data_IF_455409682918
#
_entry.id   IF_455409682918
#
_cell.length_a   1.000
_cell.length_b   1.000
_cell.length_c   1.000
_cell.angle_alpha   90.00
_cell.angle_beta   90.00
_cell.angle_gamma   90.00
#
_symmetry.space_group_name_H-M   'P 1'
#
loop_
_entity.id
_entity.type
_entity.pdbx_description
1 polymer ?
#
# COMPACT_ATOMS: atom_id res chain seq x y z
N UNK A 1 5.22 -10.80 -4.11
CA UNK A 1 3.93 -11.01 -4.56
C UNK A 1 2.76 -10.05 -3.28
N UNK A 2 2.23 -9.64 -3.06
CA UNK A 2 1.19 -9.12 -2.07
C UNK A 2 -0.34 -9.44 -2.63
N UNK A 3 -0.66 -9.16 -1.34
CA UNK A 3 -2.39 -9.65 -1.10
C UNK A 3 -2.18 -11.35 -0.61
N UNK A 4 -3.49 -11.48 -0.72
CA UNK A 4 -3.62 -12.71 -0.14
C UNK A 4 -5.24 -13.68 -0.39
N UNK A 5 -5.18 -15.43 -0.83
CA UNK A 5 -6.25 -15.57 -1.18
C UNK A 5 -7.51 -15.19 -0.59
N UNK A 6 -7.21 -15.35 0.38
CA UNK A 6 -8.44 -14.91 1.40
C UNK A 6 -8.70 -13.77 1.75
N UNK A 7 -8.41 -12.47 1.23
CA UNK A 7 -8.70 -11.44 0.94
C UNK A 7 -9.32 -10.99 -0.82
N UNK A 8 -9.32 -11.94 -1.58
CA UNK A 8 -9.63 -12.15 -2.85
C UNK A 8 -8.66 -11.11 -3.96
N UNK A 9 -7.64 -10.74 -3.27
CA UNK A 9 -6.82 -9.84 -4.13
C UNK A 9 -5.43 -10.27 -3.71
N UNK A 10 -4.93 -10.50 -4.94
CA UNK A 10 -3.34 -10.53 -5.19
C UNK A 10 -2.53 -10.37 -6.34
N UNK A 11 -1.47 -10.14 -5.97
CA UNK A 11 -0.99 -9.43 -6.96
C UNK A 11 0.79 -9.48 -7.11
N UNK A 12 1.41 -9.94 -8.42
CA UNK A 12 2.71 -9.97 -8.09
C UNK A 12 3.09 -8.96 -10.03
N UNK A 13 4.34 -8.10 -9.43
CA UNK A 13 4.73 -7.30 -10.46
C UNK A 13 6.57 -8.07 -10.69
N UNK A 14 6.55 -8.12 -11.50
CA UNK A 14 7.97 -7.80 -12.09
C UNK A 14 8.44 -6.49 -13.21
N UNK A 15 9.23 -5.74 -12.23
CA UNK A 15 10.30 -4.81 -13.57
C UNK A 15 11.38 -5.46 -13.74
N UNK A 16 11.97 -4.56 -15.23
CA UNK A 16 13.30 -4.57 -15.63
C UNK A 16 14.21 -2.78 -15.77
N UNK A 17 14.99 -2.67 -15.03
CA UNK A 17 15.24 -1.79 -14.77
C UNK A 17 16.77 -1.64 -15.69
N UNK A 18 16.58 -0.04 -16.05
CA UNK A 18 18.23 0.91 -16.67
C UNK A 18 19.13 0.86 -15.29
N UNK A 19 20.26 0.68 -15.33
CA UNK A 19 20.98 0.42 -14.51
C UNK A 19 21.71 2.02 -14.75
N UNK A 20 21.61 2.15 -16.38
CA UNK A 20 22.66 3.54 -16.50
C UNK A 20 21.85 4.84 -16.10
N UNK A 21 20.44 4.72 -16.53
CA UNK A 21 19.36 5.83 -15.97
C UNK A 21 18.66 5.53 -14.99
N UNK A 22 19.12 4.43 -14.62
CA UNK A 22 17.98 3.83 -12.82
C UNK A 22 16.89 4.51 -12.70
N UNK A 23 15.89 3.73 -13.88
CA UNK A 23 14.88 3.90 -14.24
C UNK A 23 14.08 2.65 -14.51
N UNK A 24 12.84 2.41 -14.10
CA UNK A 24 11.81 1.33 -14.65
C UNK A 24 11.83 1.03 -16.49
N UNK A 25 12.30 0.16 -16.92
CA UNK A 25 11.81 -0.13 -18.66
C UNK A 25 10.57 -0.59 -19.05
N UNK A 26 10.24 -1.90 -18.25
CA UNK A 26 9.19 -2.77 -18.38
C UNK A 26 8.81 -2.95 -16.65
N UNK A 27 7.73 -3.21 -17.04
CA UNK A 27 6.72 -3.22 -15.88
C UNK A 27 5.45 -4.23 -16.34
N UNK A 28 5.97 -6.04 -15.93
CA UNK A 28 4.78 -6.92 -15.97
C UNK A 28 3.89 -7.32 -15.13
N UNK A 29 3.30 -7.59 -15.06
CA UNK A 29 2.46 -8.01 -13.34
C UNK A 29 1.03 -9.27 -14.22
N UNK A 30 0.80 -9.74 -12.27
CA UNK A 30 -0.39 -10.90 -12.56
C UNK A 30 -1.06 -10.29 -11.77
N UNK A 31 -2.51 -10.50 -11.73
CA UNK A 31 -3.29 -10.18 -10.75
C UNK A 31 -4.32 -10.90 -10.69
N UNK A 32 -4.66 -11.17 -9.14
CA UNK A 32 -6.07 -12.11 -9.14
C UNK A 32 -6.82 -11.12 -8.36
N UNK A 33 -7.78 -10.85 -8.82
CA UNK A 33 -9.05 -9.51 -8.23
C UNK A 33 -10.26 -9.31 -8.74
N UNK A 34 -10.82 -7.81 -8.19
CA UNK A 34 -11.81 -7.36 -8.99
C UNK A 34 -11.59 -6.72 -10.01
N UNK A 35 -12.47 -6.35 -10.97
CA UNK A 35 -12.07 -5.41 -11.99
C UNK A 35 -11.28 -3.81 -11.57
N UNK A 36 -11.60 -3.16 -10.58
CA UNK A 36 -10.78 -2.36 -9.76
C UNK A 36 -9.40 -2.78 -9.59
N UNK A 37 -8.92 -3.97 -9.08
CA UNK A 37 -7.43 -4.25 -8.60
C UNK A 37 -7.04 -4.12 -10.35
N UNK A 38 -7.50 -4.93 -11.64
CA UNK A 38 -7.04 -4.98 -12.60
C UNK A 38 -6.79 -3.67 -13.17
N UNK A 39 -7.91 -3.03 -12.98
CA UNK A 39 -7.24 -1.51 -13.30
C UNK A 39 -6.21 -0.67 -12.93
N UNK A 40 -6.31 -0.50 -11.22
CA UNK A 40 -5.10 -0.40 -11.11
C UNK A 40 -3.94 -0.46 -10.94
N UNK A 41 -3.74 -2.03 -11.60
CA UNK A 41 -2.73 -2.25 -11.53
C UNK A 41 -2.08 -1.76 -13.30
N UNK A 42 -2.96 -2.32 -13.52
CA UNK A 42 -2.83 -1.79 -15.54
C UNK A 42 -2.48 -0.46 -15.40
N UNK A 43 -2.94 0.61 -15.01
CA UNK A 43 -2.89 2.20 -14.97
C UNK A 43 -1.62 2.42 -14.15
N UNK A 44 -1.19 2.08 -12.80
CA UNK A 44 0.44 1.92 -12.66
C UNK A 44 0.79 0.88 -13.37
N UNK A 45 1.07 0.43 -14.08
CA UNK A 45 1.99 -0.36 -14.46
C UNK A 45 2.80 0.60 -15.72
N UNK A 46 1.37 1.42 -16.51
CA UNK A 46 1.56 2.53 -17.49
C UNK A 46 2.40 3.51 -17.08
N UNK A 47 1.75 3.90 -16.24
CA UNK A 47 2.62 5.37 -15.45
C UNK A 47 4.24 5.01 -15.08
N UNK A 48 4.48 3.66 -14.42
CA UNK A 48 6.01 3.39 -14.37
C UNK A 48 6.51 3.51 -15.79
N UNK A 49 6.17 3.31 -17.15
CA UNK A 49 6.73 3.08 -17.86
C UNK A 49 6.82 4.11 -19.25
N UNK A 50 5.71 4.69 -18.66
CA UNK A 50 5.53 5.99 -19.47
C UNK A 50 6.98 6.71 -20.24
N UNK A 51 6.94 7.06 -21.64
CA UNK A 51 8.00 7.62 -21.79
C UNK A 51 9.57 6.71 -21.89
N UNK A 52 10.58 7.39 -21.25
CA UNK A 52 11.68 6.81 -20.67
C UNK A 52 11.62 5.90 -19.73
N UNK A 53 10.33 5.87 -19.25
CA UNK A 53 10.35 5.18 -17.78
C UNK A 53 10.66 6.06 -16.75
N UNK A 54 10.33 5.50 -15.63
CA UNK A 54 9.80 6.59 -13.84
C UNK A 54 11.31 6.14 -13.22
N UNK A 55 11.95 7.46 -12.98
CA UNK A 55 13.40 6.99 -12.06
C UNK A 55 12.81 5.79 -10.46
N UNK A 56 13.50 4.83 -10.14
CA UNK A 56 13.42 3.92 -9.22
C UNK A 56 12.87 5.11 -7.76
N UNK A 57 13.63 6.05 -7.59
CA UNK A 57 13.21 6.62 -6.21
C UNK A 57 11.71 7.55 -6.59
N UNK A 58 11.30 7.98 -7.65
CA UNK A 58 10.39 9.12 -8.09
C UNK A 58 8.83 7.59 -7.64
N UNK A 59 9.49 6.20 -8.39
CA UNK A 59 8.69 5.37 -8.52
C UNK A 59 8.31 4.82 -6.84
N UNK A 60 9.55 4.99 -6.24
CA UNK A 60 8.89 4.29 -4.90
C UNK A 60 8.68 5.24 -4.01
N UNK A 61 8.26 6.66 -4.47
CA UNK A 61 7.58 7.65 -3.67
C UNK A 61 6.21 8.01 -4.31
N UNK A 62 5.90 7.33 -5.40
CA UNK A 62 4.31 7.11 -5.84
C UNK A 62 3.47 6.65 -4.57
N UNK A 63 2.38 7.20 -4.85
CA UNK A 63 1.48 6.84 -3.52
C UNK A 63 0.20 6.60 -3.92
N UNK A 64 -0.74 5.14 -3.49
CA UNK A 64 -1.56 4.82 -3.77
C UNK A 64 -2.87 5.65 -4.75
N UNK A 65 -3.32 7.13 -3.88
CA UNK A 65 -3.80 8.03 -4.78
C UNK A 65 -3.31 8.54 -6.02
N UNK A 66 -1.98 8.75 -6.13
CA UNK A 66 -1.54 9.21 -7.50
C UNK A 66 -2.12 7.97 -8.32
N UNK A 67 -2.08 6.81 -8.41
CA UNK A 67 -2.62 5.62 -9.12
C UNK A 67 -4.33 5.79 -9.23
N UNK A 68 -4.54 6.23 -7.80
CA UNK A 68 -5.63 6.06 -7.81
C UNK A 68 -6.63 7.74 -9.01
N UNK A 69 -6.03 8.79 -8.76
CA UNK A 69 -6.29 9.68 -9.44
C UNK A 69 -5.80 9.71 -11.06
N UNK A 70 -5.02 8.81 -11.52
CA UNK A 70 -4.83 8.69 -12.91
C UNK A 70 -5.59 7.85 -13.64
N UNK A 71 -6.20 6.98 -12.48
CA UNK A 71 -7.64 5.90 -13.29
C UNK A 71 -8.69 6.74 -13.31
N UNK A 72 -8.88 8.01 -12.80
CA UNK A 72 -9.85 9.12 -12.74
C UNK A 72 -10.85 8.87 -11.70
N UNK A 73 -10.23 8.37 -10.64
CA UNK A 73 -11.12 8.06 -9.41
C UNK A 73 -11.67 7.11 -9.32
N UNK A 74 -11.58 6.33 -7.58
CA UNK A 74 -12.08 5.41 -7.48
C UNK A 74 -13.17 5.40 -6.41
N UNK A 75 -14.17 4.82 -6.28
CA UNK A 75 -15.18 4.96 -5.05
C UNK A 75 -14.46 4.65 -3.80
N UNK A 76 -14.58 5.03 -2.62
CA UNK A 76 -14.03 5.41 -1.43
C UNK A 76 -13.68 3.87 -1.09
N UNK A 77 -14.96 2.59 -1.01
CA UNK A 77 -14.72 1.21 -0.82
C UNK A 77 -14.06 0.29 -1.66
N UNK A 78 -13.34 1.03 -2.59
CA UNK A 78 -12.51 0.49 -3.75
C UNK A 78 -11.01 1.09 -4.04
N UNK A 79 -10.45 2.12 -2.65
CA UNK A 79 -9.37 2.66 -2.59
C UNK A 79 -8.31 1.16 -2.02
N UNK A 80 -8.53 0.59 -1.79
CA UNK A 80 -7.10 -0.83 -1.55
C UNK A 80 -6.95 -1.26 -2.80
N UNK A 81 -7.82 -1.00 -3.72
CA UNK A 81 -7.46 -1.36 -5.47
C UNK A 81 -6.01 -1.04 -5.51
N UNK A 82 -5.73 0.21 -4.85
CA UNK A 82 -4.50 1.19 -6.07
C UNK A 82 -3.77 0.70 -4.54
N UNK A 83 -3.79 0.67 -3.76
CA UNK A 83 -3.39 0.29 -2.32
C UNK A 83 -2.08 -0.66 -2.64
N UNK A 84 -2.78 -1.72 -2.89
CA UNK A 84 -2.27 -2.98 -3.56
C UNK A 84 -1.14 -2.81 -4.82
N UNK A 85 -1.81 -2.23 -5.48
CA UNK A 85 -0.50 -1.79 -6.67
C UNK A 85 0.48 -1.08 -6.06
N UNK A 86 0.37 0.02 -5.23
CA UNK A 86 1.65 0.22 -4.68
C UNK A 86 2.91 -0.30 -3.86
N UNK A 87 2.30 -1.46 -3.44
CA UNK A 87 2.73 -2.21 -2.30
C UNK A 87 3.18 -2.85 -3.16
N UNK A 88 2.56 -3.73 -4.23
CA UNK A 88 3.66 -4.76 -5.73
C UNK A 88 4.79 -4.20 -5.81
N UNK A 89 4.67 -2.86 -6.51
CA UNK A 89 5.52 -1.99 -6.85
C UNK A 89 6.83 -1.55 -6.20
N UNK A 90 6.71 -1.25 -4.73
CA UNK A 90 7.41 -1.13 -3.56
C UNK A 90 8.50 -2.35 -3.69
N UNK A 91 7.33 -3.01 -3.42
CA UNK A 91 8.11 -4.54 -3.07
C UNK A 91 9.32 -5.19 -4.57
N UNK A 92 8.82 -5.29 -5.66
CA UNK A 92 9.70 -5.25 -7.23
C UNK A 92 10.94 -4.53 -7.04
N UNK A 93 10.66 -2.74 -6.73
CA UNK A 93 11.81 -1.87 -6.49
C UNK A 93 12.87 -2.65 -5.41
N UNK A 94 12.60 -2.81 -4.27
CA UNK A 94 13.17 -3.83 -3.22
C UNK A 94 13.87 -4.44 -3.36
N UNK A 95 13.19 -5.46 -4.38
CA UNK A 95 13.79 -6.64 -5.20
C UNK A 95 15.08 -6.33 -5.81
N UNK A 96 15.01 -5.40 -6.66
CA UNK A 96 15.76 -5.09 -7.45
C UNK A 96 17.00 -4.57 -6.86
N UNK A 97 16.56 -3.92 -5.81
CA UNK A 97 17.91 -3.63 -4.76
C UNK A 97 18.49 -4.64 -4.14
N UNK A 98 17.80 -5.44 -4.19
CA UNK A 98 18.50 -6.75 -3.08
C UNK A 98 19.38 -7.28 -4.24
N UNK A 99 19.07 -7.23 -5.58
CA UNK A 99 19.54 -8.31 -6.61
C UNK A 99 20.48 -7.30 -7.04
N UNK A 100 20.80 -5.93 -6.69
CA UNK A 100 21.91 -5.55 -7.11
C UNK A 100 22.79 -4.52 -6.09
N UNK A 101 22.87 -5.44 -5.27
CA UNK A 101 23.37 -4.62 -3.87
C UNK A 101 23.40 -2.97 -3.17
N UNK A 102 22.14 -2.27 -4.31
CA UNK A 102 21.46 -1.57 -3.24
C UNK A 102 20.90 -1.65 -2.27
N UNK A 103 21.16 -2.61 -1.41
CA UNK A 103 20.41 -2.62 -0.35
C UNK A 103 20.44 -1.20 0.80
N UNK A 104 20.94 -0.04 0.56
CA UNK A 104 21.08 1.22 1.45
C UNK A 104 19.86 1.82 1.25
N UNK A 105 19.25 1.57 -0.16
CA UNK A 105 18.28 2.57 -1.03
C UNK A 105 16.69 2.02 -0.59
N UNK A 106 16.63 0.50 0.22
CA UNK A 106 15.73 0.10 0.11
C UNK A 106 14.64 0.62 1.42
N UNK A 107 13.57 1.06 1.03
CA UNK A 107 12.40 1.35 2.21
C UNK A 107 11.52 0.37 2.91
N UNK A 108 11.95 -0.51 3.92
CA UNK A 108 11.35 -1.60 4.77
C UNK A 108 10.41 -0.57 5.43
N UNK A 109 8.66 -1.43 5.01
CA UNK A 109 7.76 -1.12 5.82
C UNK A 109 8.17 -2.00 7.28
N UNK A 110 8.12 -0.81 8.42
CA UNK A 110 8.85 -1.89 9.68
C UNK A 110 7.56 -1.91 10.49
N UNK A 111 7.02 -3.24 10.34
CA UNK A 111 5.42 -3.30 11.37
C UNK A 111 5.67 -3.25 13.02
N UNK A 112 5.23 -2.48 13.24
CA UNK A 112 4.90 -2.23 15.03
C UNK A 112 3.52 -3.20 15.64
N UNK A 113 3.92 -4.13 16.55
CA UNK A 113 2.71 -4.23 17.09
C UNK A 113 2.38 -3.38 18.37
N UNK A 114 0.79 -2.80 18.09
CA UNK A 114 0.24 -1.92 18.82
C UNK A 114 -0.24 -2.78 19.87
N UNK A 115 -1.39 -3.72 19.78
CA UNK A 115 -1.83 -4.22 21.27
C UNK A 115 -1.19 -5.85 20.93
N UNK A 116 -0.50 -5.86 22.20
CA UNK A 116 0.63 -8.09 22.44
C UNK A 116 -1.20 -8.73 22.93
N UNK A 117 -2.64 -8.23 22.85
CA UNK A 117 -3.34 -9.09 23.48
C UNK A 117 -3.84 -9.52 22.30
N UNK A 118 -4.64 -8.89 21.48
CA UNK A 118 -5.06 -9.22 20.39
C UNK A 118 -4.19 -9.10 19.24
N UNK A 119 -3.23 -9.28 19.22
CA UNK A 119 -1.92 -9.18 18.33
C UNK A 119 -1.86 -8.18 16.75
N UNK A 120 -2.66 -7.14 17.34
CA UNK A 120 -2.94 -6.06 16.23
C UNK A 120 -1.42 -5.35 16.19
N UNK A 121 -1.35 -5.17 15.01
CA UNK A 121 -0.41 -4.18 13.90
C UNK A 121 -1.03 -2.83 14.07
N UNK A 122 0.35 -1.68 13.23
CA UNK A 122 -0.24 -0.85 12.65
C UNK A 122 -0.38 -0.93 11.63
N UNK A 123 -0.07 -1.93 10.49
CA UNK A 123 -0.66 -2.36 9.39
C UNK A 123 -2.26 -3.03 9.81
N UNK A 124 -2.70 -3.87 10.85
CA UNK A 124 -3.74 -3.78 11.07
C UNK A 124 -4.95 -2.90 10.77
N UNK A 125 -4.37 -1.79 11.68
CA UNK A 125 -5.07 -0.63 12.02
C UNK A 125 -4.92 0.04 10.70
N UNK A 126 -4.34 0.31 9.84
CA UNK A 126 -3.89 0.89 8.03
C UNK A 126 -5.13 0.15 7.78
N UNK A 127 -5.34 -1.14 7.54
CA UNK A 127 -6.10 -1.96 6.68
C UNK A 127 -7.30 -2.03 7.56
N UNK A 128 -7.53 -1.67 8.58
CA UNK A 128 -9.20 -1.04 8.76
C UNK A 128 -9.56 0.18 8.42
N UNK A 129 -8.40 0.93 8.29
CA UNK A 129 -8.78 2.76 7.92
C UNK A 129 -8.97 2.97 6.45
N UNK A 130 -8.41 1.82 5.61
CA UNK A 130 -8.67 1.58 3.87
C UNK A 130 -9.85 0.95 3.64
N UNK A 131 -10.47 0.35 4.47
CA UNK A 131 -11.82 -0.55 4.37
C UNK A 131 -12.72 0.50 4.86
N UNK A 132 -12.45 1.64 5.13
CA UNK A 132 -13.36 2.51 5.48
C UNK A 132 -13.67 2.63 6.74
N UNK A 133 -12.72 2.28 7.65
CA UNK A 133 -13.09 2.77 9.39
C UNK A 133 -12.47 3.83 9.94
N UNK A 134 -13.29 5.16 10.43
CA UNK A 134 -12.93 6.51 10.80
C UNK A 134 -12.81 6.33 12.23
N UNK A 135 -13.50 5.89 13.08
CA UNK A 135 -13.61 6.07 14.43
C UNK A 135 -12.64 4.45 14.89
N UNK A 136 -11.99 4.66 16.80
CA UNK A 136 -11.77 3.69 17.24
C UNK A 136 -12.36 2.76 17.65
N UNK A 137 -13.61 2.87 17.67
CA UNK A 137 -14.93 1.64 17.65
C UNK A 137 -14.80 0.50 16.68
N UNK A 138 -14.99 1.37 15.12
CA UNK A 138 -14.91 1.03 14.04
C UNK A 138 -13.34 -0.06 13.97
N UNK A 139 -12.65 0.41 14.15
CA UNK A 139 -10.84 -0.05 13.86
C UNK A 139 -11.66 -1.24 15.03
N UNK A 140 -11.53 -1.06 16.30
CA UNK A 140 -11.29 -2.49 17.09
C UNK A 140 -12.29 -3.18 16.96
N UNK A 141 -14.00 -2.81 16.73
CA UNK A 141 -14.82 -3.94 15.57
C UNK A 141 -14.27 -5.01 14.79
N UNK A 142 -13.39 -4.63 13.69
CA UNK A 142 -12.42 -5.01 12.76
C UNK A 142 -11.13 -5.91 13.05
N UNK A 143 -10.16 -5.44 13.96
CA UNK A 143 -8.77 -5.61 14.76
C UNK A 143 -9.13 -6.49 16.12
N UNK A 144 -9.99 -6.48 16.83
CA UNK A 144 -10.18 -6.44 18.46
C UNK A 144 -9.24 -5.81 19.23
N UNK A 145 -8.52 -4.51 18.78
CA UNK A 145 -7.88 -3.79 19.52
C UNK A 145 -8.03 -2.94 20.40
N UNK A 146 -7.81 -3.23 21.77
CA UNK A 146 -7.77 -2.69 23.15
C UNK A 146 -9.48 -3.09 23.99
N UNK A 147 -9.69 -4.55 23.53
CA UNK A 147 -10.16 -5.65 24.16
C UNK A 147 -9.57 -6.13 25.18
N UNK A 148 -10.01 -5.67 26.49
CA UNK A 148 -8.87 -6.15 27.51
C UNK A 148 -8.00 -5.07 27.60
N UNK A 149 -7.34 -4.20 26.83
CA UNK A 149 -6.22 -3.55 27.32
C UNK A 149 -6.48 -2.16 26.96
N UNK A 150 -7.19 -1.54 27.83
CA UNK A 150 -7.96 0.38 26.81
C UNK A 150 -6.79 1.34 26.80
N UNK A 151 -5.66 0.79 27.91
CA UNK A 151 -4.14 1.60 27.18
C UNK A 151 -4.08 1.89 25.97
N UNK A 152 -4.03 1.18 25.03
CA UNK A 152 -3.89 1.38 23.46
C UNK A 152 -4.73 1.80 22.90
N UNK A 153 -5.96 2.73 23.58
CA UNK A 153 -6.88 3.64 22.57
C UNK A 153 -6.20 4.77 22.26
N UNK A 154 -5.27 5.14 22.84
CA UNK A 154 -4.59 6.71 22.41
C UNK A 154 -3.59 6.40 21.26
N UNK A 155 -2.87 5.32 21.39
CA UNK A 155 -2.15 5.12 20.01
C UNK A 155 -2.66 4.44 18.60
N UNK A 156 -4.22 4.13 18.59
CA UNK A 156 -4.62 3.31 17.99
C UNK A 156 -5.62 4.94 17.54
N UNK A 157 -5.91 5.81 18.13
CA UNK A 157 -6.52 7.08 17.61
C UNK A 157 -5.61 7.65 16.82
N UNK A 158 -4.19 7.77 17.72
CA UNK A 158 -3.43 8.57 16.87
C UNK A 158 -2.89 7.79 15.22
N UNK A 159 -2.93 6.07 15.32
CA UNK A 159 -2.32 5.72 13.95
C UNK A 159 -4.09 5.98 13.00
N UNK A 160 -4.97 6.32 13.70
CA UNK A 160 -6.13 6.33 12.69
C UNK A 160 -5.92 7.44 12.31
N UNK A 161 -5.84 8.59 12.85
CA UNK A 161 -5.25 9.84 12.52
C UNK A 161 -4.49 10.00 11.22
N UNK A 162 -2.93 9.45 11.40
CA UNK A 162 -2.25 9.36 10.38
C UNK A 162 -2.78 8.71 9.09
N UNK A 163 -3.43 7.76 9.01
CA UNK A 163 -3.39 6.51 8.46
C UNK A 163 -4.86 7.07 7.60
N UNK A 164 -6.07 7.88 7.58
CA UNK A 164 -6.91 8.79 7.20
C UNK A 164 -6.48 9.71 6.75
N UNK A 165 -5.74 10.50 6.56
CA UNK A 165 -4.64 12.11 6.49
C UNK A 165 -3.94 10.95 5.44
N UNK A 166 -2.76 10.55 5.55
CA UNK A 166 -2.52 9.48 4.37
C UNK A 166 -2.98 9.18 3.04
N UNK A 167 -4.26 8.84 3.37
CA UNK A 167 -5.06 7.84 2.02
C UNK A 167 -5.92 9.09 1.91
N UNK A 168 -6.57 9.27 2.47
CA UNK A 168 -8.34 10.41 2.03
C UNK A 168 -7.69 11.96 2.53
N UNK A 169 -6.63 12.16 2.58
CA UNK A 169 -6.31 13.82 3.44
C UNK A 169 -7.01 14.62 4.54
N UNK A 170 -6.63 15.81 5.01
CA UNK A 170 -6.74 16.27 6.24
C UNK A 170 -8.48 16.62 6.92
N UNK A 171 -9.18 16.23 5.66
CA UNK A 171 -10.76 16.45 5.99
C UNK A 171 -11.74 14.91 6.17
N UNK A 172 -10.96 14.37 6.10
CA UNK A 172 -11.70 12.71 6.77
C UNK A 172 -11.95 12.01 7.03
N UNK A 173 -11.92 12.96 8.67
CA UNK A 173 -11.99 12.01 10.33
C UNK A 173 -13.34 13.15 10.12
#
# INVERSE_FOLDING_TARGET
MVGSPACGDMMKIWIKCSEEQDCIKECKWQTFGCASAIASTSIMSEMVTEGDGMKLDDAMSMKPKDINDELGGLPTRKFHCSVLGDKALRMAINNYYDETDQSDRKIEEKTRVIDKLSKTTDHDIEEAVLEGARTFEEVQKKTKVGIGNPKVQMDVEQLLRFYVEKYFGENAL
#
